data_IF_891261975474
#
_entry.id   IF_891261975474
#
_cell.length_a   1.000
_cell.length_b   1.000
_cell.length_c   1.000
_cell.angle_alpha   90.00
_cell.angle_beta   90.00
_cell.angle_gamma   90.00
#
_symmetry.space_group_name_H-M   'P 1'
#
loop_
_entity.id
_entity.type
_entity.pdbx_description
1 polymer ?
#
# COMPACT_ATOMS: atom_id res chain seq x y z
N UNK A 1 0.70 7.78 13.11
CA UNK A 1 0.15 6.94 11.64
C UNK A 1 1.44 6.59 11.42
N UNK A 2 0.86 5.45 10.88
CA UNK A 2 2.24 4.49 9.95
C UNK A 2 1.27 4.71 8.50
N UNK A 3 2.66 4.69 7.43
CA UNK A 3 2.28 4.70 5.82
C UNK A 3 2.75 3.66 5.54
N UNK A 4 1.83 2.98 4.40
CA UNK A 4 2.70 1.98 3.78
C UNK A 4 2.45 1.91 2.19
N UNK A 5 3.98 2.29 1.46
CA UNK A 5 3.82 2.22 -0.10
C UNK A 5 3.99 0.78 -0.90
N UNK A 6 2.65 0.14 -1.27
CA UNK A 6 2.88 -0.89 -2.10
C UNK A 6 3.29 -0.23 -3.07
N UNK A 7 4.59 -1.10 -3.73
CA UNK A 7 4.90 -1.03 -5.13
C UNK A 7 4.84 -2.35 -6.00
N UNK A 8 3.91 -2.54 -7.03
CA UNK A 8 3.55 -3.15 -7.88
C UNK A 8 3.95 -3.10 -9.33
N UNK A 9 4.81 -4.21 -10.03
CA UNK A 9 5.43 -4.32 -11.14
C UNK A 9 3.90 -4.45 -12.27
N UNK A 10 3.36 -5.07 -12.29
CA UNK A 10 2.12 -5.47 -12.89
C UNK A 10 0.69 -4.99 -12.84
N UNK A 11 0.60 -4.71 -11.49
CA UNK A 11 -1.11 -4.05 -11.26
C UNK A 11 -1.39 -3.31 -12.23
N UNK A 12 -2.57 -3.92 -12.46
CA UNK A 12 -3.67 -3.27 -13.62
C UNK A 12 -3.76 -1.80 -13.33
N UNK A 13 -3.78 -1.09 -14.69
CA UNK A 13 -3.64 0.87 -14.61
C UNK A 13 -5.54 1.19 -15.05
N UNK A 14 -6.49 0.07 -15.14
CA UNK A 14 -7.62 0.70 -15.61
C UNK A 14 -8.62 -0.51 -15.25
N UNK A 15 -9.61 -0.37 -14.53
CA UNK A 15 -10.82 -0.90 -14.02
C UNK A 15 -11.33 -1.62 -14.93
N UNK A 16 -10.98 -1.94 -16.30
CA UNK A 16 -11.49 -3.05 -17.23
C UNK A 16 -11.11 -4.22 -16.66
N UNK A 17 -11.35 -4.88 -15.78
CA UNK A 17 -10.51 -6.61 -15.24
C UNK A 17 -11.85 -7.19 -14.55
N UNK A 18 -12.12 -8.73 -14.88
CA UNK A 18 -12.46 -9.55 -14.22
C UNK A 18 -11.72 -10.76 -13.16
N UNK A 19 -10.48 -11.32 -13.96
CA UNK A 19 -9.62 -11.63 -13.43
C UNK A 19 -8.81 -11.10 -12.67
N UNK A 20 -8.79 -11.11 -11.20
CA UNK A 20 -7.97 -10.50 -10.84
C UNK A 20 -6.11 -11.08 -10.27
N UNK A 21 -6.06 -12.51 -10.64
CA UNK A 21 -4.68 -12.76 -10.98
C UNK A 21 -4.13 -12.19 -11.95
N UNK A 22 -4.75 -12.19 -13.51
CA UNK A 22 -4.53 -11.57 -14.74
C UNK A 22 -4.35 -10.24 -14.67
N UNK A 23 -5.07 -9.33 -14.02
CA UNK A 23 -5.09 -7.97 -13.40
C UNK A 23 -3.43 -7.91 -13.01
N UNK A 24 -2.69 -8.44 -13.22
CA UNK A 24 -1.38 -7.89 -12.38
C UNK A 24 -1.07 -8.47 -11.31
N UNK A 25 -1.79 -9.33 -10.83
CA UNK A 25 -1.88 -9.95 -9.29
C UNK A 25 -2.68 -9.14 -8.53
N UNK A 26 -3.79 -8.65 -8.58
CA UNK A 26 -4.48 -7.14 -8.13
C UNK A 26 -5.28 -8.16 -6.78
N UNK A 27 -5.12 -9.25 -6.84
CA UNK A 27 -5.81 -10.05 -5.74
C UNK A 27 -4.43 -9.80 -4.76
N UNK A 28 -3.45 -9.79 -4.87
CA UNK A 28 -2.65 -9.52 -3.78
C UNK A 28 -2.67 -7.75 -3.30
N UNK A 29 -3.25 -7.04 -3.95
CA UNK A 29 -3.29 -5.73 -3.82
C UNK A 29 -4.82 -5.74 -3.09
N UNK A 30 -5.78 -6.63 -3.17
CA UNK A 30 -6.61 -6.38 -2.37
C UNK A 30 -6.59 -6.82 -0.63
N UNK A 31 -5.16 -7.66 -1.18
CA UNK A 31 -5.06 -8.58 0.62
C UNK A 31 -3.82 -7.10 1.08
N UNK A 32 -3.20 -6.94 0.38
CA UNK A 32 -2.64 -5.30 1.16
C UNK A 32 -3.70 -4.46 1.57
N UNK A 33 -4.72 -3.65 1.20
CA UNK A 33 -5.49 -2.95 1.54
C UNK A 33 -6.22 -3.61 2.64
N UNK A 34 -6.92 -4.64 2.44
CA UNK A 34 -7.63 -5.77 3.59
C UNK A 34 -6.21 -5.39 5.17
N UNK A 35 -5.21 -6.42 4.47
CA UNK A 35 -4.27 -6.21 6.02
C UNK A 35 -3.64 -5.33 6.77
N UNK A 36 -3.70 -4.07 5.55
CA UNK A 36 -3.72 -2.57 5.93
C UNK A 36 -4.79 -2.21 6.97
N UNK A 37 -6.07 -1.88 6.84
CA UNK A 37 -6.82 -1.23 7.31
C UNK A 37 -7.93 -2.09 8.72
N UNK A 38 -7.90 -3.47 7.88
CA UNK A 38 -8.87 -4.21 8.81
C UNK A 38 -8.31 -4.40 10.16
N UNK A 39 -9.37 -4.64 11.39
CA UNK A 39 -8.73 -5.86 12.53
C UNK A 39 -10.73 -6.37 12.47
N UNK A 40 -10.48 -7.28 13.44
CA UNK A 40 -11.47 -8.08 13.52
C UNK A 40 -12.92 -7.48 14.08
N UNK A 41 -12.93 -6.31 14.25
CA UNK A 41 -14.02 -5.31 14.88
C UNK A 41 -13.83 -3.49 14.78
N UNK A 42 -13.06 -3.34 13.80
CA UNK A 42 -12.29 -2.00 14.02
C UNK A 42 -11.65 -1.79 12.31
N UNK A 43 -11.38 -0.69 12.22
CA UNK A 43 -10.89 -0.30 10.92
C UNK A 43 -9.41 0.30 12.01
N UNK A 44 -8.46 0.48 11.60
CA UNK A 44 -6.99 1.29 11.89
C UNK A 44 -7.69 2.62 11.11
N UNK A 45 -7.54 4.05 11.55
CA UNK A 45 -7.81 5.08 11.05
C UNK A 45 -6.19 5.82 11.43
N UNK A 46 -5.24 5.10 11.63
CA UNK A 46 -3.94 5.45 12.07
C UNK A 46 -2.79 5.46 10.75
N UNK A 47 -3.50 4.62 9.64
CA UNK A 47 -2.93 3.91 8.22
C UNK A 47 -2.76 4.98 7.26
N UNK A 48 -1.98 5.08 6.64
CA UNK A 48 -1.78 5.60 4.93
C UNK A 48 -1.45 4.45 4.24
N UNK A 49 -2.31 4.31 3.07
CA UNK A 49 -1.50 3.41 1.75
C UNK A 49 -1.50 3.61 0.45
N UNK A 50 -0.14 3.89 -0.24
CA UNK A 50 -0.15 4.15 -1.41
C UNK A 50 0.44 2.92 -1.92
N UNK A 51 -0.75 2.92 -3.23
CA UNK A 51 -0.47 1.45 -4.35
C UNK A 51 0.23 2.15 -5.50
N UNK A 52 1.10 2.14 -5.67
CA UNK A 52 1.77 2.30 -6.95
C UNK A 52 1.79 0.53 -8.29
N UNK A 53 0.81 1.36 -8.90
CA UNK A 53 0.59 0.63 -10.03
C UNK A 53 1.31 0.81 -11.13
N UNK A 54 2.15 -0.35 -11.65
CA UNK A 54 2.87 -0.50 -13.00
C UNK A 54 2.12 -1.21 -14.56
N UNK A 55 1.50 -1.79 -14.02
CA UNK A 55 0.69 -2.40 -15.32
C UNK A 55 0.29 -2.11 -16.21
N UNK A 56 -0.49 -2.46 -17.82
CA UNK A 56 -0.80 -1.87 -18.48
C UNK A 56 -2.57 -1.36 -18.05
N UNK A 57 -3.28 -0.79 -19.22
CA UNK A 57 -2.81 0.00 -19.97
C UNK A 57 -1.99 1.63 -19.95
N UNK A 58 -2.62 2.33 -18.63
CA UNK A 58 -1.64 3.39 -18.69
C UNK A 58 -1.35 3.81 -17.57
N UNK A 59 0.24 3.17 -17.53
CA UNK A 59 1.10 3.30 -16.00
C UNK A 59 1.86 4.71 -16.04
N UNK A 60 2.00 4.97 -14.91
CA UNK A 60 2.23 4.01 -13.59
C UNK A 60 0.70 4.96 -13.03
N UNK A 61 0.00 4.26 -11.83
CA UNK A 61 -0.94 5.13 -10.83
C UNK A 61 -0.64 5.27 -10.04
N UNK A 62 -0.52 5.83 -9.11
CA UNK A 62 -0.74 6.20 -7.51
C UNK A 62 -2.28 6.67 -6.95
N UNK A 63 -2.67 5.49 -6.06
CA UNK A 63 -3.73 5.47 -5.36
C UNK A 63 -3.14 5.59 -3.96
N UNK A 64 -4.00 6.39 -3.16
CA UNK A 64 -3.66 6.80 -1.98
C UNK A 64 -5.13 6.67 -1.20
N UNK A 65 -4.97 5.88 -0.11
CA UNK A 65 -6.27 5.84 1.04
C UNK A 65 -5.74 6.39 2.21
N UNK A 66 -6.57 6.91 2.92
CA UNK A 66 -6.49 7.00 4.42
C UNK A 66 -7.93 6.88 4.67
N UNK A 67 -7.65 5.57 5.85
CA UNK A 67 -9.50 5.66 6.35
C UNK A 67 -9.56 6.39 7.64
N UNK A 68 -10.76 7.14 7.75
CA UNK A 68 -11.40 7.43 8.84
C UNK A 68 -12.43 6.42 9.56
N UNK A 69 -12.18 5.92 10.98
CA UNK A 69 -12.96 5.00 11.91
C UNK A 69 -14.42 5.36 11.88
N UNK A 70 -14.74 6.87 11.60
CA UNK A 70 -16.14 7.40 11.79
C UNK A 70 -16.80 7.64 10.29
N UNK A 71 -16.08 7.31 8.93
CA UNK A 71 -16.60 7.23 7.88
C UNK A 71 -16.48 6.08 7.12
N UNK A 72 -15.56 4.80 7.76
CA UNK A 72 -15.41 3.53 7.10
C UNK A 72 -14.52 3.53 5.96
N UNK A 73 -14.70 2.08 5.29
CA UNK A 73 -14.20 2.42 3.58
C UNK A 73 -15.31 2.35 2.81
N UNK A 74 -15.44 3.12 1.66
CA UNK A 74 -16.55 3.21 0.68
C UNK A 74 -16.98 1.87 0.37
N UNK A 75 -18.22 1.76 0.64
CA UNK A 75 -18.07 0.16 -0.12
C UNK A 75 -19.19 0.26 -1.05
N UNK A 76 -18.96 -0.73 -1.59
CA UNK A 76 -19.82 -1.47 -2.84
C UNK A 76 -20.66 -2.46 -2.69
N UNK A 77 -21.63 -2.12 -2.16
CA UNK A 77 -23.01 -2.34 -1.99
C UNK A 77 -23.60 -3.40 -0.04
N UNK A 78 -22.63 -2.56 0.71
CA UNK A 78 -22.79 -3.20 2.52
C UNK A 78 -23.33 -1.66 2.80
N UNK A 79 -23.52 -1.82 4.21
CA UNK A 79 -23.49 -0.33 5.19
C UNK A 79 -21.80 -0.06 5.55
N UNK A 80 -21.14 1.35 5.65
CA UNK A 80 -19.91 2.10 5.82
C UNK A 80 -19.65 1.73 7.10
N UNK A 81 -18.52 1.52 7.44
CA UNK A 81 -18.09 0.30 8.46
C UNK A 81 -18.15 -0.66 8.55
N UNK A 82 -18.88 -1.59 7.72
CA UNK A 82 -19.27 -2.91 7.86
C UNK A 82 -17.54 -3.89 8.17
N UNK A 83 -17.17 -4.65 9.08
CA UNK A 83 -15.65 -5.34 8.93
C UNK A 83 -16.69 -6.80 8.18
N UNK A 84 -17.18 -6.74 8.12
CA UNK A 84 -17.65 -8.22 7.00
C UNK A 84 -16.86 -7.57 5.51
N UNK A 85 -15.72 -7.25 5.03
CA UNK A 85 -15.41 -6.45 3.72
C UNK A 85 -15.00 -7.88 3.15
N UNK A 86 -15.16 -8.52 1.98
CA UNK A 86 -14.53 -9.23 1.21
C UNK A 86 -13.04 -9.09 -0.18
N UNK A 87 -12.64 -9.94 -0.46
CA UNK A 87 -11.88 -9.49 -1.18
C UNK A 87 -12.79 -8.72 -2.78
N UNK A 88 -14.06 -9.29 -3.18
CA UNK A 88 -14.39 -9.24 -3.75
C UNK A 88 -15.41 -7.35 -3.61
N UNK A 89 -15.21 -6.73 -2.53
CA UNK A 89 -15.73 -5.15 -2.62
C UNK A 89 -14.46 -4.59 -2.25
N UNK A 90 -13.25 -5.04 -2.18
CA UNK A 90 -11.94 -4.22 -2.30
C UNK A 90 -11.93 -4.39 -3.43
N UNK A 91 -11.85 -5.39 -4.34
CA UNK A 91 -11.76 -4.98 -5.88
C UNK A 91 -12.49 -4.53 -6.68
N UNK A 92 -13.91 -4.27 -6.39
CA UNK A 92 -15.08 -3.25 -6.67
C UNK A 92 -14.78 -2.04 -6.68
N UNK A 93 -14.30 -1.79 -4.99
CA UNK A 93 -13.44 -0.21 -4.65
C UNK A 93 -12.59 0.28 -5.79
N UNK A 94 -11.28 -1.46 -5.95
CA UNK A 94 -10.45 -0.57 -6.73
C UNK A 94 -10.81 -0.37 -8.33
N UNK A 95 -11.44 -1.04 -9.06
CA UNK A 95 -12.54 -0.69 -10.13
C UNK A 95 -12.73 0.85 -9.94
N UNK A 96 -13.59 0.99 -9.39
CA UNK A 96 -13.97 2.68 -9.04
C UNK A 96 -13.05 3.43 -9.00
N UNK A 97 -12.15 3.46 -8.37
CA UNK A 97 -11.05 4.48 -8.55
C UNK A 97 -10.27 4.60 -9.53
N UNK A 98 -10.05 3.33 -10.24
CA UNK A 98 -9.38 3.45 -11.50
C UNK A 98 -10.39 3.73 -12.36
N UNK A 99 -11.87 3.70 -12.67
CA UNK A 99 -12.20 4.39 -13.74
C UNK A 99 -12.76 5.89 -12.99
N UNK A 100 -12.77 5.76 -12.13
CA UNK A 100 -12.64 8.01 -11.61
C UNK A 100 -11.41 8.40 -11.85
N UNK A 101 -10.29 7.97 -12.23
CA UNK A 101 -9.04 8.93 -12.50
C UNK A 101 -9.01 9.75 -13.81
N UNK A 102 -8.94 11.02 -13.63
CA UNK A 102 -8.75 11.83 -14.90
C UNK A 102 -7.35 12.66 -14.96
N UNK A 103 -7.10 12.19 -16.36
CA UNK A 103 -5.25 12.65 -16.92
C UNK A 103 -5.17 14.00 -16.40
N UNK A 104 -4.13 14.61 -15.50
CA UNK A 104 -3.36 15.91 -15.05
C UNK A 104 -3.88 15.92 -13.86
N UNK A 105 -5.20 15.36 -13.25
CA UNK A 105 -5.48 15.55 -12.41
C UNK A 105 -5.57 14.65 -11.03
N UNK A 106 -5.39 14.96 -9.76
CA UNK A 106 -5.20 14.40 -8.53
C UNK A 106 -6.76 14.36 -8.01
N UNK A 107 -7.58 12.98 -8.55
CA UNK A 107 -8.89 12.70 -8.23
C UNK A 107 -9.52 12.07 -7.09
N UNK A 108 -10.41 12.47 -6.17
CA UNK A 108 -10.92 12.08 -5.26
C UNK A 108 -12.23 11.27 -5.69
N UNK A 109 -11.99 10.13 -5.68
CA UNK A 109 -13.25 9.51 -5.91
C UNK A 109 -14.17 9.07 -4.88
N UNK A 110 -13.56 9.03 -3.44
CA UNK A 110 -14.51 9.24 -2.46
C UNK A 110 -13.43 9.94 -1.04
N UNK A 111 -14.11 10.37 -0.21
CA UNK A 111 -13.35 11.06 1.09
C UNK A 111 -12.06 10.26 1.00
N UNK A 112 -10.61 10.87 1.70
CA UNK A 112 -9.73 9.79 1.86
C UNK A 112 -9.39 9.16 0.73
N UNK A 113 -9.69 8.96 -0.49
CA UNK A 113 -9.09 8.21 -1.37
C UNK A 113 -8.91 8.70 -2.64
N UNK A 114 -7.58 8.81 -3.18
CA UNK A 114 -6.79 9.75 -4.00
C UNK A 114 -6.32 8.58 -5.01
N UNK A 115 -6.67 9.34 -6.75
CA UNK A 115 -5.96 8.56 -7.78
C UNK A 115 -5.48 10.07 -8.39
N UNK A 116 -4.30 9.87 -9.18
CA UNK A 116 -3.37 10.25 -10.17
C UNK A 116 -2.37 9.84 -10.67
N UNK A 117 -1.59 10.04 -11.83
CA UNK A 117 -0.71 9.52 -13.02
C UNK A 117 0.49 10.18 -11.77
N UNK A 118 1.10 9.35 -11.39
CA UNK A 118 1.99 9.88 -10.48
C UNK A 118 3.19 8.74 -10.36
N UNK A 119 4.51 8.82 -11.18
CA UNK A 119 5.51 7.80 -10.58
C UNK A 119 5.97 7.88 -9.07
N UNK A 120 6.10 6.20 -8.92
CA UNK A 120 6.94 5.97 -7.15
C UNK A 120 8.04 7.02 -7.12
N UNK A 121 9.21 6.80 -8.09
CA UNK A 121 10.04 8.74 -7.83
C UNK A 121 9.45 9.28 -6.88
N UNK A 122 8.74 10.09 -7.56
CA UNK A 122 7.99 11.36 -6.91
C UNK A 122 7.22 11.18 -5.66
N UNK A 123 6.33 10.03 -5.43
CA UNK A 123 5.78 10.21 -4.39
C UNK A 123 7.13 9.50 -3.02
N UNK A 124 8.50 9.36 -3.63
CA UNK A 124 9.21 8.85 -2.51
C UNK A 124 10.24 10.16 -2.31
N UNK A 125 10.40 11.28 -3.35
CA UNK A 125 10.93 12.43 -3.24
C UNK A 125 9.79 13.49 -2.71
N UNK A 126 8.68 13.23 -2.43
CA UNK A 126 7.21 13.80 -1.80
C UNK A 126 7.28 13.38 -0.27
N UNK A 127 7.98 12.09 0.10
CA UNK A 127 8.06 11.69 1.87
C UNK A 127 9.62 11.93 2.15
N UNK A 128 10.66 12.03 1.65
CA UNK A 128 11.80 12.22 1.46
C UNK A 128 12.39 12.58 3.04
N UNK A 129 11.77 13.71 3.72
CA UNK A 129 12.14 13.67 4.60
C UNK A 129 11.38 13.27 5.99
N UNK A 130 10.79 11.62 5.60
CA UNK A 130 10.16 11.03 6.66
C UNK A 130 10.85 9.74 6.90
N UNK A 131 10.51 9.50 7.77
CA UNK A 131 11.28 7.76 8.54
C UNK A 131 11.23 6.76 7.40
N UNK A 132 11.55 6.19 6.32
CA UNK A 132 11.47 5.89 5.66
C UNK A 132 12.02 4.09 5.65
N UNK A 133 11.48 3.08 5.27
CA UNK A 133 11.94 1.56 5.77
C UNK A 133 12.00 0.79 4.56
N UNK A 134 13.24 0.41 3.97
CA UNK A 134 12.58 -0.61 2.82
C UNK A 134 12.85 -1.99 3.17
N UNK A 135 11.52 -2.99 2.88
CA UNK A 135 11.61 -4.16 3.45
C UNK A 135 12.68 -4.94 2.12
N UNK A 136 13.68 -5.33 2.84
CA UNK A 136 14.60 -6.65 2.03
C UNK A 136 15.40 -7.71 2.89
N UNK A 137 15.73 -8.47 2.40
CA UNK A 137 15.38 -9.53 2.95
C UNK A 137 17.47 -9.32 3.62
N UNK A 138 17.79 -8.97 3.03
CA UNK A 138 19.10 -8.39 3.34
C UNK A 138 19.26 -7.24 4.59
N UNK A 139 17.85 -6.79 4.57
CA UNK A 139 18.37 -5.47 5.76
C UNK A 139 18.75 -5.99 6.89
N UNK A 140 19.06 -4.97 7.81
CA UNK A 140 18.78 -4.84 9.22
C UNK A 140 17.33 -6.07 9.43
N UNK A 141 17.66 -6.64 10.59
CA UNK A 141 16.80 -7.38 11.14
C UNK A 141 15.67 -6.41 12.18
N UNK A 142 14.10 -6.43 11.99
CA UNK A 142 13.86 -5.42 12.79
C UNK A 142 13.84 -5.04 13.84
N UNK A 143 13.55 -6.79 15.01
CA UNK A 143 13.99 -6.86 15.61
C UNK A 143 15.63 -6.46 16.78
N UNK A 144 16.16 -5.82 15.57
CA UNK A 144 17.31 -4.83 16.35
C UNK A 144 17.37 -3.37 16.20
N UNK A 145 16.16 -3.10 15.80
CA UNK A 145 16.06 -1.07 15.25
C UNK A 145 14.67 -1.05 15.89
N UNK A 146 14.84 0.41 16.41
CA UNK A 146 14.21 1.51 16.88
C UNK A 146 12.98 1.75 15.99
N UNK A 147 12.15 1.31 15.54
CA UNK A 147 11.37 2.22 14.63
C UNK A 147 10.93 4.02 15.30
N UNK A 148 11.13 4.69 14.07
CA UNK A 148 11.14 5.93 14.31
C UNK A 148 9.56 6.32 14.25
N UNK A 149 8.73 7.40 14.79
CA UNK A 149 7.86 7.89 14.84
C UNK A 149 6.98 8.37 13.19
N UNK A 150 5.85 7.88 13.19
CA UNK A 150 5.76 8.14 11.66
C UNK A 150 6.42 7.82 10.44
N UNK A 151 6.14 6.45 10.80
CA UNK A 151 7.32 5.40 9.95
C UNK A 151 6.59 5.30 8.04
N UNK A 152 7.37 4.93 7.26
CA UNK A 152 6.80 4.85 6.04
C UNK A 152 7.43 3.64 5.38
N UNK A 153 6.80 2.79 5.21
CA UNK A 153 7.45 1.29 4.72
C UNK A 153 6.95 0.89 3.31
N UNK A 154 8.08 0.48 2.93
CA UNK A 154 8.07 0.43 1.20
C UNK A 154 8.40 -1.01 1.02
N UNK A 155 7.23 -2.06 0.52
CA UNK A 155 6.76 -3.38 -0.03
C UNK A 155 6.86 -3.75 -1.50
N UNK A 156 7.58 -4.25 -2.03
CA UNK A 156 7.86 -4.63 -3.31
C UNK A 156 6.53 -5.97 -3.53
N UNK A 157 6.27 -5.77 -4.44
CA UNK A 157 5.05 -7.25 -4.98
C UNK A 157 6.00 -8.44 -5.00
N UNK A 158 5.46 -9.92 -5.54
CA UNK A 158 6.20 -10.91 -5.83
C UNK A 158 7.55 -10.99 -6.39
N UNK A 159 7.85 -9.89 -7.50
CA UNK A 159 8.93 -9.74 -8.36
C UNK A 159 9.42 -8.73 -7.38
N UNK A 160 9.50 -7.98 -6.58
CA UNK A 160 10.11 -7.34 -5.55
C UNK A 160 10.15 -5.83 -6.13
N UNK A 161 11.23 -4.88 -5.42
CA UNK A 161 11.16 -3.75 -6.03
C UNK A 161 12.66 -3.86 -7.76
N UNK A 162 12.20 -3.01 -8.35
CA UNK A 162 13.37 -3.35 -9.49
C UNK A 162 14.39 -2.51 -9.40
N UNK A 163 15.88 -3.48 -9.62
CA UNK A 163 17.05 -3.24 -9.51
C UNK A 163 17.66 -1.71 -8.99
N UNK A 164 16.86 -0.97 -10.06
CA UNK A 164 17.15 0.59 -10.81
C UNK A 164 16.25 1.22 -9.54
N UNK A 165 14.93 1.47 -9.53
CA UNK A 165 14.26 1.65 -8.42
C UNK A 165 15.07 1.83 -7.45
N UNK A 166 15.01 0.87 -7.21
CA UNK A 166 16.00 0.31 -5.39
C UNK A 166 17.37 0.96 -5.23
N UNK A 167 17.85 0.86 -6.52
CA UNK A 167 19.57 2.21 -6.24
C UNK A 167 19.10 3.56 -6.18
N UNK A 168 17.93 4.24 -6.53
CA UNK A 168 17.42 4.93 -6.83
C UNK A 168 17.03 5.76 -5.09
N UNK A 169 16.09 5.06 -4.37
CA UNK A 169 15.48 5.17 -2.87
C UNK A 169 16.88 5.31 -2.27
N UNK A 170 17.67 4.16 -2.66
CA UNK A 170 19.27 4.04 -1.28
C UNK A 170 20.17 5.30 -1.54
N UNK A 171 19.65 6.24 -2.43
CA UNK A 171 20.73 7.16 -2.70
C UNK A 171 20.25 8.11 -1.32
N UNK A 172 18.72 8.07 -1.11
CA UNK A 172 18.50 8.62 -0.01
C UNK A 172 19.30 8.09 1.64
N UNK A 173 19.82 9.08 2.01
CA UNK A 173 20.52 8.26 3.26
C UNK A 173 19.44 7.98 4.75
N UNK A 174 17.79 8.76 4.53
CA UNK A 174 17.56 8.11 5.28
C UNK A 174 16.54 7.30 5.08
N UNK A 175 16.68 6.47 4.07
CA UNK A 175 16.25 5.06 4.03
C UNK A 175 16.86 4.23 4.49
N UNK A 176 16.25 3.12 5.50
CA UNK A 176 17.13 2.41 6.24
C UNK A 176 16.12 0.74 5.49
N UNK A 177 17.10 -0.34 4.74
CA UNK A 177 16.74 -1.21 4.74
C UNK A 177 16.31 -2.45 5.78
N UNK A 178 15.65 -3.01 5.65
CA UNK A 178 15.07 -3.74 7.02
C UNK A 178 14.63 -5.02 6.60
N UNK A 179 14.34 -6.32 7.34
CA UNK A 179 14.58 -7.22 7.25
C UNK A 179 13.30 -7.74 8.19
N UNK A 180 11.52 -8.35 8.35
CA UNK A 180 11.30 -8.80 8.80
C UNK A 180 11.66 -10.39 9.63
N UNK A 181 12.47 -11.11 9.09
CA UNK A 181 12.48 -12.30 9.44
C UNK A 181 14.03 -12.86 7.94
N UNK A 182 13.59 -14.28 8.55
CA UNK A 182 14.47 -15.07 7.77
C UNK A 182 13.97 -15.42 6.38
N UNK A 183 12.50 -15.85 6.44
CA UNK A 183 11.74 -15.83 5.10
C UNK A 183 10.76 -14.98 4.47
N UNK A 184 11.27 -15.88 3.25
CA UNK A 184 10.02 -14.37 2.13
C UNK A 184 8.90 -14.52 2.09
N UNK A 185 7.30 -13.70 2.80
CA UNK A 185 6.48 -13.48 2.85
C UNK A 185 5.82 -12.84 2.09
N UNK A 186 4.51 -13.23 1.55
CA UNK A 186 3.51 -12.28 1.33
C UNK A 186 3.79 -11.18 0.99
N UNK A 187 3.61 -9.77 0.67
CA UNK A 187 4.01 -8.57 0.80
C UNK A 187 2.64 -8.46 1.39
N UNK A 188 1.38 -9.26 1.36
CA UNK A 188 0.22 -8.76 2.25
C UNK A 188 0.94 -9.32 3.90
N UNK A 189 1.26 -10.55 4.41
CA UNK A 189 1.94 -11.06 5.12
C UNK A 189 2.79 -10.25 6.31
N UNK A 190 3.55 -9.37 5.34
CA UNK A 190 4.51 -8.59 5.82
C UNK A 190 3.97 -7.49 6.46
N UNK A 191 2.92 -6.63 5.93
CA UNK A 191 2.08 -5.72 6.38
C UNK A 191 1.59 -6.20 7.57
N UNK A 192 0.70 -7.43 7.77
CA UNK A 192 -0.07 -7.87 9.22
C UNK A 192 1.31 -8.05 10.17
N UNK A 193 2.31 -8.32 10.06
CA UNK A 193 3.36 -8.38 10.95
C UNK A 193 4.27 -7.12 11.19
N UNK A 194 4.23 -6.20 10.33
CA UNK A 194 4.30 -4.85 10.54
C UNK A 194 3.58 -3.67 11.46
N UNK A 195 2.24 -4.23 11.12
CA UNK A 195 1.36 -4.22 12.39
C UNK A 195 1.39 -4.28 13.72
N UNK A 196 1.50 -5.50 13.98
CA UNK A 196 1.39 -5.94 15.04
C UNK A 196 3.16 -5.95 15.95
N UNK A 197 3.97 -5.52 14.78
CA UNK A 197 5.46 -5.22 15.72
C UNK A 197 5.21 -3.39 16.25
N UNK A 198 4.41 -2.92 15.51
CA UNK A 198 3.94 -0.99 15.89
C UNK A 198 2.72 -0.80 16.85
N UNK A 199 1.74 -1.84 16.95
CA UNK A 199 0.81 -2.08 18.14
C UNK A 199 1.61 -2.74 19.22
N UNK A 200 2.95 -3.53 19.00
CA UNK A 200 3.15 -3.87 20.55
C UNK A 200 4.02 -2.96 21.04
N UNK A 201 4.91 -1.60 20.09
CA UNK A 201 5.26 -0.48 20.77
C UNK A 201 4.48 0.77 21.53
N UNK A 202 2.96 0.37 21.00
CA UNK A 202 2.21 1.57 21.27
C UNK A 202 1.87 0.84 22.78
N UNK A 203 1.83 -0.16 23.65
CA UNK A 203 1.57 -0.32 24.38
C UNK A 203 3.02 -0.33 25.51
#
# INVERSE_FOLDING_TARGET
MREFIYYSNKGRTSGNFTDLMKAGRMDIICHIVINSFFLSQKMRDDVKLHLILNGPPDPPKHIEITASTKEGMPETGKEVGSVDISKKDIAGLIKIILYKYKKGKKSEPYKGIFIEKKSFVKVIDELKDRNIYLLDKKGEDISKIKIKENPVFIIGDHEGIPKKVKRYILKNKDVNPISIGPKVYFASHVVVILNNILDRNEI
#
